data_IF_245558211114
#
_entry.id   IF_245558211114
#
_cell.length_a   1.000
_cell.length_b   1.000
_cell.length_c   1.000
_cell.angle_alpha   90.00
_cell.angle_beta   90.00
_cell.angle_gamma   90.00
#
_symmetry.space_group_name_H-M   'P 1'
#
loop_
_entity.id
_entity.type
_entity.pdbx_description
1 polymer ?
#
# COMPACT_ATOMS: atom_id res chain seq x y z
N UNK A 1 -50.65 50.50 47.38
CA UNK A 1 -48.92 50.39 46.73
C UNK A 1 -49.41 50.46 45.19
N UNK A 2 -50.04 51.55 44.45
CA UNK A 2 -50.31 51.69 43.33
C UNK A 2 -49.69 52.71 42.41
N UNK A 3 -48.17 53.11 42.88
CA UNK A 3 -47.03 54.29 42.44
C UNK A 3 -46.38 53.39 41.62
N UNK A 4 -45.67 52.37 41.63
CA UNK A 4 -44.64 51.96 40.56
C UNK A 4 -45.06 51.96 39.33
N UNK A 5 -46.50 51.89 38.98
CA UNK A 5 -46.67 51.48 37.32
C UNK A 5 -47.02 53.00 36.56
N UNK A 6 -46.90 54.10 37.61
CA UNK A 6 -47.24 55.91 36.55
C UNK A 6 -46.41 56.01 36.27
N UNK A 7 -44.87 55.75 36.95
CA UNK A 7 -43.33 55.85 36.58
C UNK A 7 -42.89 55.22 34.91
N UNK A 8 -43.52 54.33 35.02
CA UNK A 8 -42.98 53.22 33.67
C UNK A 8 -43.35 54.06 31.97
N UNK A 9 -44.73 54.82 32.35
CA UNK A 9 -45.38 55.67 31.33
C UNK A 9 -44.83 57.12 30.66
N UNK A 10 -44.08 57.43 31.92
CA UNK A 10 -43.44 59.01 31.49
C UNK A 10 -41.86 58.46 30.70
N UNK A 11 -41.08 57.36 30.60
CA UNK A 11 -40.37 56.84 30.42
C UNK A 11 -40.70 57.02 28.40
N UNK A 12 -41.54 55.91 28.12
CA UNK A 12 -41.77 55.82 26.52
C UNK A 12 -42.37 57.52 26.02
N UNK A 13 -42.82 58.39 26.84
CA UNK A 13 -43.82 59.49 26.03
C UNK A 13 -41.99 60.00 26.00
N UNK A 14 -41.23 60.54 26.90
CA UNK A 14 -40.02 61.21 27.00
C UNK A 14 -38.93 60.05 25.56
N UNK A 15 -39.16 59.20 25.22
CA UNK A 15 -38.56 58.19 24.48
C UNK A 15 -39.18 58.95 22.99
N UNK A 16 -40.38 58.91 22.75
CA UNK A 16 -40.66 59.29 21.83
C UNK A 16 -40.50 61.13 21.28
N UNK A 17 -40.48 61.99 22.37
CA UNK A 17 -40.37 63.32 22.29
C UNK A 17 -38.72 63.52 21.70
N UNK A 18 -38.03 62.62 22.73
CA UNK A 18 -36.62 62.38 22.21
C UNK A 18 -35.95 62.66 20.79
N UNK A 19 -36.44 61.33 20.09
CA UNK A 19 -35.78 60.79 19.36
C UNK A 19 -37.30 60.74 18.23
N UNK A 20 -38.12 61.76 18.03
CA UNK A 20 -38.88 62.28 17.23
C UNK A 20 -38.73 62.62 15.80
N UNK A 21 -37.40 63.38 16.09
CA UNK A 21 -36.93 64.06 14.53
C UNK A 21 -36.20 62.86 14.09
N UNK A 22 -35.75 61.53 14.79
CA UNK A 22 -34.81 60.66 14.07
C UNK A 22 -35.94 59.67 13.80
N UNK A 23 -37.48 59.30 14.01
CA UNK A 23 -38.19 58.51 13.71
C UNK A 23 -38.80 59.02 12.65
N UNK A 24 -39.13 60.33 12.20
CA UNK A 24 -39.81 61.18 11.50
C UNK A 24 -38.85 61.67 10.24
N UNK A 25 -37.95 61.58 9.99
CA UNK A 25 -36.75 61.54 9.12
C UNK A 25 -37.28 60.75 7.87
N UNK A 26 -37.75 61.58 6.67
CA UNK A 26 -37.70 60.56 5.30
C UNK A 26 -36.71 60.22 4.67
N UNK A 27 -36.70 59.04 5.20
CA UNK A 27 -35.34 58.78 4.10
C UNK A 27 -35.63 58.54 2.75
N UNK A 28 -34.93 58.90 1.67
CA UNK A 28 -35.09 59.15 0.36
C UNK A 28 -33.65 58.21 0.11
N UNK A 29 -34.22 57.01 -0.83
CA UNK A 29 -33.49 56.33 -1.78
C UNK A 29 -33.16 56.92 -3.38
N UNK A 30 -32.35 57.00 -3.37
CA UNK A 30 -31.73 57.35 -4.82
C UNK A 30 -31.59 56.20 -5.96
N UNK A 31 -32.85 55.93 -6.72
CA UNK A 31 -33.19 55.15 -7.41
C UNK A 31 -32.39 55.44 -8.63
N UNK A 32 -30.66 55.82 -8.76
CA UNK A 32 -30.47 55.74 -10.46
C UNK A 32 -31.18 55.54 -11.54
N UNK A 33 -31.60 55.88 -12.80
CA UNK A 33 -32.04 55.23 -13.54
C UNK A 33 -30.87 54.18 -14.46
N UNK A 34 -31.39 52.79 -14.94
CA UNK A 34 -30.94 52.09 -15.16
C UNK A 34 -29.49 52.32 -16.18
N UNK A 35 -28.88 52.32 -15.74
CA UNK A 35 -27.53 51.97 -16.25
C UNK A 35 -28.15 50.19 -17.15
N UNK A 36 -27.23 50.56 -18.78
CA UNK A 36 -27.27 49.30 -19.12
C UNK A 36 -27.20 48.03 -18.87
N UNK A 37 -27.69 46.94 -18.33
CA UNK A 37 -27.59 45.82 -17.35
C UNK A 37 -26.58 44.78 -18.28
N UNK A 38 -25.21 44.94 -17.78
CA UNK A 38 -24.45 43.47 -17.59
C UNK A 38 -25.42 42.66 -16.34
N UNK A 39 -25.96 41.42 -17.59
CA UNK A 39 -26.37 40.60 -16.63
C UNK A 39 -25.94 40.52 -15.49
N UNK A 40 -26.72 40.31 -14.33
CA UNK A 40 -26.91 40.30 -13.21
C UNK A 40 -26.91 38.60 -12.78
N UNK A 41 -25.46 38.09 -12.09
CA UNK A 41 -25.43 36.84 -12.61
C UNK A 41 -23.52 36.35 -12.64
N UNK A 42 -23.37 34.73 -12.17
CA UNK A 42 -22.14 33.96 -11.85
C UNK A 42 -21.65 34.55 -13.37
N UNK A 43 -20.36 34.81 -13.69
CA UNK A 43 -19.94 34.88 -15.27
C UNK A 43 -20.28 33.56 -15.58
N UNK A 44 -20.60 33.39 -17.05
CA UNK A 44 -20.88 32.46 -17.79
C UNK A 44 -19.41 31.61 -18.11
N UNK A 45 -18.75 30.90 -17.64
CA UNK A 45 -17.73 30.01 -18.41
C UNK A 45 -17.77 29.16 -19.54
N UNK A 46 -16.51 29.69 -20.42
CA UNK A 46 -16.96 28.53 -21.19
C UNK A 46 -16.77 27.25 -21.09
N UNK A 47 -17.79 26.18 -22.65
CA UNK A 47 -17.49 25.08 -21.91
C UNK A 47 -16.44 23.82 -21.84
N UNK A 48 -15.22 24.40 -21.97
CA UNK A 48 -14.16 23.57 -21.71
C UNK A 48 -13.55 24.12 -20.57
N UNK A 49 -13.90 25.26 -19.65
CA UNK A 49 -13.14 25.15 -18.43
C UNK A 49 -14.38 25.06 -17.55
N UNK A 50 -15.65 24.91 -17.66
CA UNK A 50 -16.66 24.40 -16.62
C UNK A 50 -16.23 22.66 -15.68
N UNK A 51 -16.68 22.90 -14.64
CA UNK A 51 -16.82 21.43 -13.87
C UNK A 51 -17.59 20.16 -14.78
N UNK A 52 -16.76 19.00 -14.81
CA UNK A 52 -17.42 17.88 -15.20
C UNK A 52 -19.08 17.75 -14.83
N UNK A 53 -19.38 18.05 -13.61
CA UNK A 53 -20.66 17.75 -12.97
C UNK A 53 -21.72 18.77 -14.28
N UNK A 54 -21.01 20.27 -14.50
CA UNK A 54 -21.85 21.29 -15.33
C UNK A 54 -21.88 20.89 -16.86
N UNK A 55 -20.73 20.01 -17.30
CA UNK A 55 -21.08 19.57 -18.40
C UNK A 55 -21.67 18.61 -19.07
N UNK A 56 -22.15 17.50 -18.56
CA UNK A 56 -22.93 16.57 -17.77
C UNK A 56 -24.09 17.09 -17.71
N UNK A 57 -24.42 18.13 -17.23
CA UNK A 57 -25.81 19.06 -16.89
C UNK A 57 -26.18 19.53 -18.12
N UNK A 58 -25.12 20.16 -19.29
CA UNK A 58 -25.54 20.96 -20.18
C UNK A 58 -25.62 20.09 -21.26
N UNK A 59 -25.19 18.98 -21.56
CA UNK A 59 -25.29 17.99 -22.68
C UNK A 59 -26.15 16.91 -22.11
N UNK A 60 -27.25 17.28 -21.09
CA UNK A 60 -28.35 16.15 -21.05
C UNK A 60 -29.16 16.09 -21.96
N UNK A 61 -29.59 17.11 -21.93
CA UNK A 61 -30.52 17.31 -23.09
C UNK A 61 -30.56 16.64 -24.66
N UNK A 62 -29.04 16.95 -24.77
CA UNK A 62 -28.89 16.38 -26.47
C UNK A 62 -28.43 14.81 -26.09
N UNK A 63 -28.03 14.70 -25.17
CA UNK A 63 -28.03 12.92 -24.86
C UNK A 63 -29.10 12.56 -24.83
N UNK A 64 -30.36 12.87 -24.23
CA UNK A 64 -31.64 12.56 -24.16
C UNK A 64 -32.77 12.33 -25.73
N UNK A 65 -32.20 13.39 -26.63
CA UNK A 65 -32.98 13.71 -27.87
C UNK A 65 -32.63 12.75 -28.58
N UNK A 66 -31.57 12.32 -28.76
CA UNK A 66 -30.42 11.62 -30.06
C UNK A 66 -29.67 10.26 -29.73
N UNK A 67 -29.71 9.74 -30.47
CA UNK A 67 -29.34 8.33 -30.04
C UNK A 67 -27.42 8.31 -29.98
N UNK A 68 -26.74 7.18 -29.74
CA UNK A 68 -25.49 7.08 -29.55
C UNK A 68 -24.62 7.13 -31.02
N UNK A 69 -25.09 6.30 -32.23
CA UNK A 69 -25.23 6.54 -33.79
C UNK A 69 -24.93 7.88 -33.85
N UNK A 70 -26.09 8.89 -33.97
CA UNK A 70 -26.40 10.00 -34.55
C UNK A 70 -25.12 10.96 -34.00
N UNK A 71 -25.11 10.85 -32.27
CA UNK A 71 -23.72 11.64 -31.63
C UNK A 71 -22.37 11.03 -32.22
N UNK A 72 -22.28 9.92 -32.59
CA UNK A 72 -21.15 9.61 -32.99
C UNK A 72 -20.87 10.05 -34.60
N UNK A 73 -21.70 9.83 -35.44
CA UNK A 73 -21.88 10.73 -36.27
C UNK A 73 -21.67 12.52 -36.39
N UNK A 74 -22.36 13.18 -35.77
CA UNK A 74 -22.14 14.40 -35.41
C UNK A 74 -21.13 15.12 -34.56
N UNK A 75 -20.24 13.96 -33.98
CA UNK A 75 -18.82 14.13 -33.49
C UNK A 75 -18.03 14.17 -34.84
N UNK A 76 -18.02 13.58 -35.49
CA UNK A 76 -16.90 12.80 -36.97
C UNK A 76 -17.01 13.98 -37.82
N UNK A 77 -18.41 15.02 -37.98
CA UNK A 77 -18.46 16.00 -38.73
C UNK A 77 -17.98 17.04 -38.13
N UNK A 78 -18.30 17.41 -36.83
CA UNK A 78 -17.54 18.55 -36.12
C UNK A 78 -16.19 18.40 -35.40
N UNK A 79 -15.60 17.16 -35.77
CA UNK A 79 -13.97 17.21 -36.16
C UNK A 79 -13.52 17.78 -37.42
N UNK A 80 -14.45 17.13 -38.28
CA UNK A 80 -14.20 17.26 -39.63
C UNK A 80 -14.20 19.22 -40.30
N UNK A 81 -15.33 19.60 -39.57
CA UNK A 81 -15.16 21.23 -40.05
C UNK A 81 -14.08 22.06 -38.90
N UNK A 82 -13.59 20.82 -38.26
CA UNK A 82 -12.58 21.93 -37.31
C UNK A 82 -11.25 21.68 -37.52
N UNK A 83 -11.22 20.53 -38.82
CA UNK A 83 -9.62 19.93 -39.77
C UNK A 83 -8.41 19.44 -38.82
N UNK A 84 -9.28 18.52 -38.02
CA UNK A 84 -8.39 17.49 -37.57
C UNK A 84 -9.26 16.28 -38.10
N UNK A 85 -8.20 15.83 -39.18
CA UNK A 85 -8.26 14.97 -40.34
C UNK A 85 -7.93 13.71 -39.66
N UNK A 86 -7.06 13.17 -38.46
CA UNK A 86 -7.14 11.96 -37.98
C UNK A 86 -8.40 11.78 -36.56
N UNK A 87 -8.55 12.55 -36.27
CA UNK A 87 -9.56 12.44 -35.06
C UNK A 87 -11.05 11.45 -35.45
N UNK A 88 -11.66 12.04 -36.73
CA UNK A 88 -13.04 11.30 -37.24
C UNK A 88 -12.78 9.76 -37.26
N UNK A 89 -11.55 9.66 -37.69
CA UNK A 89 -11.43 8.51 -37.92
C UNK A 89 -11.21 6.88 -36.94
N UNK A 90 -10.48 7.77 -36.03
CA UNK A 90 -10.15 7.27 -34.53
C UNK A 90 -11.65 6.81 -34.01
N UNK A 91 -12.55 8.07 -33.93
CA UNK A 91 -14.43 8.13 -33.74
C UNK A 91 -14.77 7.45 -34.23
N UNK A 92 -14.92 6.75 -35.40
CA UNK A 92 -15.43 6.48 -36.07
C UNK A 92 -15.41 4.39 -36.17
N UNK A 93 -13.85 4.46 -35.49
CA UNK A 93 -13.58 2.77 -35.70
C UNK A 93 -13.39 2.59 -33.92
N UNK A 94 -13.62 3.63 -33.34
CA UNK A 94 -14.57 2.92 -31.76
C UNK A 94 -15.90 3.05 -31.68
N UNK A 95 -16.88 3.90 -32.41
CA UNK A 95 -18.15 3.64 -32.37
C UNK A 95 -18.68 2.39 -33.05
N UNK A 96 -18.27 2.13 -34.44
CA UNK A 96 -18.52 1.38 -35.48
C UNK A 96 -17.98 0.01 -35.53
N UNK A 97 -16.41 0.06 -35.11
CA UNK A 97 -16.23 -1.54 -35.05
C UNK A 97 -15.84 -2.35 -33.94
N UNK A 98 -15.72 -2.97 -33.62
CA UNK A 98 -15.58 -3.95 -32.09
C UNK A 98 -15.22 -3.03 -31.13
N UNK A 99 -15.71 -3.14 -30.01
CA UNK A 99 -15.11 -2.29 -28.77
C UNK A 99 -13.51 -2.59 -28.58
N UNK A 100 -13.21 -3.96 -28.85
CA UNK A 100 -11.51 -4.29 -28.63
C UNK A 100 -10.75 -3.08 -29.54
N UNK A 101 -10.70 -2.71 -29.96
CA UNK A 101 -10.19 -1.38 -31.21
C UNK A 101 -9.07 -0.85 -29.95
N UNK A 102 -10.37 -0.04 -29.24
CA UNK A 102 -10.39 1.27 -27.86
C UNK A 102 -9.67 0.68 -26.87
N UNK A 103 -9.56 -0.79 -26.97
CA UNK A 103 -8.19 -1.29 -25.83
C UNK A 103 -7.06 -1.09 -26.66
N UNK A 104 -6.79 -1.64 -27.79
CA UNK A 104 -5.24 -1.22 -28.32
C UNK A 104 -4.80 0.23 -28.17
N UNK A 105 -5.52 1.15 -28.69
CA UNK A 105 -5.03 2.11 -28.78
C UNK A 105 -4.56 2.79 -27.32
N UNK A 106 -5.53 2.40 -26.66
CA UNK A 106 -4.96 2.50 -24.93
C UNK A 106 -3.74 1.98 -24.66
N UNK A 107 -3.31 0.29 -25.60
CA UNK A 107 -2.16 -0.38 -25.08
C UNK A 107 -1.28 0.61 -25.50
N UNK A 108 -0.98 1.19 -26.61
CA UNK A 108 -0.36 1.81 -27.24
C UNK A 108 0.01 3.33 -26.87
N UNK A 109 -0.87 3.85 -26.56
CA UNK A 109 -0.42 5.41 -26.07
C UNK A 109 -0.01 4.87 -24.12
N UNK A 110 0.05 4.04 -23.87
CA UNK A 110 0.33 3.88 -22.41
C UNK A 110 1.83 2.99 -22.47
N UNK A 111 2.04 2.50 -23.64
CA UNK A 111 3.55 1.47 -23.69
C UNK A 111 4.56 3.23 -24.15
N UNK A 112 5.23 3.65 -23.22
CA UNK A 112 6.56 4.47 -23.56
C UNK A 112 7.30 3.34 -24.50
N UNK A 113 7.42 3.80 -25.18
CA UNK A 113 8.85 3.30 -26.52
C UNK A 113 9.79 3.69 -26.11
N UNK A 114 11.11 2.40 -25.07
CA UNK A 114 11.98 2.33 -24.48
C UNK A 114 12.93 1.71 -25.52
N UNK A 115 13.22 2.21 -26.42
CA UNK A 115 14.61 2.23 -27.41
C UNK A 115 15.45 1.83 -26.57
N UNK A 116 15.84 0.54 -27.13
CA UNK A 116 17.25 -0.15 -26.50
C UNK A 116 18.29 0.39 -26.33
N UNK A 117 18.55 1.14 -25.26
CA UNK A 117 20.05 2.00 -24.62
C UNK A 117 20.94 0.52 -24.23
N UNK A 118 22.09 0.61 -24.72
CA UNK A 118 23.12 0.33 -24.20
C UNK A 118 23.56 0.41 -23.12
N UNK A 119 24.38 -0.94 -22.53
CA UNK A 119 24.52 -1.22 -21.47
C UNK A 119 25.71 0.16 -20.47
N UNK A 120 26.23 0.44 -21.79
CA UNK A 120 27.06 1.17 -20.96
C UNK A 120 26.65 3.22 -21.14
N UNK A 121 25.62 3.19 -21.76
CA UNK A 121 24.96 4.70 -22.47
C UNK A 121 24.16 4.76 -21.14
N UNK A 122 23.37 3.83 -20.18
CA UNK A 122 22.44 3.95 -19.44
C UNK A 122 22.84 3.92 -17.86
N UNK A 123 24.47 3.58 -17.42
CA UNK A 123 25.26 3.88 -16.77
C UNK A 123 25.99 5.39 -16.82
N UNK A 124 25.89 5.71 -17.80
CA UNK A 124 26.43 7.00 -18.25
C UNK A 124 25.42 8.07 -17.43
N UNK A 125 24.42 7.79 -18.02
CA UNK A 125 23.47 8.77 -17.82
C UNK A 125 22.69 8.68 -16.33
N UNK A 126 22.82 7.61 -15.56
CA UNK A 126 22.59 7.33 -14.51
C UNK A 126 23.71 8.18 -13.31
N UNK A 127 24.91 8.31 -13.58
CA UNK A 127 25.54 8.81 -13.02
C UNK A 127 25.68 10.85 -13.49
N UNK A 128 25.05 10.81 -14.17
CA UNK A 128 24.97 12.59 -14.87
C UNK A 128 23.46 13.46 -14.10
N UNK A 129 22.67 12.12 -14.39
CA UNK A 129 21.26 12.56 -13.11
C UNK A 129 21.53 12.66 -11.85
N UNK A 130 22.16 13.05 -11.29
CA UNK A 130 21.67 13.52 -9.64
C UNK A 130 19.59 13.13 -9.59
N UNK A 131 20.03 11.66 -9.71
CA UNK A 131 18.53 10.57 -9.33
C UNK A 131 17.56 11.56 -8.40
N UNK A 132 16.17 11.50 -9.10
CA UNK A 132 15.33 11.53 -8.06
C UNK A 132 15.29 10.78 -7.42
N UNK A 133 14.52 10.83 -6.26
CA UNK A 133 13.79 9.75 -5.36
C UNK A 133 13.52 8.63 -5.70
N UNK A 134 12.17 8.89 -6.69
CA UNK A 134 11.06 8.08 -7.65
C UNK A 134 11.82 7.32 -8.41
N UNK A 135 13.00 7.83 -9.47
CA UNK A 135 13.81 7.30 -10.35
C UNK A 135 15.08 5.97 -9.88
N UNK A 136 15.35 6.45 -8.73
CA UNK A 136 16.02 5.37 -7.74
C UNK A 136 14.98 4.31 -6.96
N UNK A 137 14.02 4.23 -7.00
CA UNK A 137 13.12 3.32 -6.76
C UNK A 137 12.57 2.68 -8.00
N UNK A 138 12.81 3.20 -9.60
CA UNK A 138 12.31 2.48 -10.45
C UNK A 138 13.58 1.56 -10.76
N UNK A 139 14.30 1.97 -10.44
CA UNK A 139 15.82 1.84 -11.11
C UNK A 139 16.03 0.50 -9.98
N UNK A 140 16.09 0.94 -8.59
CA UNK A 140 15.97 -0.19 -7.92
C UNK A 140 14.98 -1.41 -7.95
N UNK A 141 13.75 -1.42 -8.09
CA UNK A 141 12.59 -2.21 -8.85
C UNK A 141 12.73 -2.86 -9.75
N UNK A 142 13.62 -2.26 -10.93
CA UNK A 142 14.40 -3.15 -12.28
C UNK A 142 15.26 -3.88 -11.77
N UNK A 143 16.28 -3.43 -11.47
CA UNK A 143 17.32 -3.99 -10.11
C UNK A 143 17.31 -5.52 -9.90
N UNK A 144 16.09 -5.24 -8.97
CA UNK A 144 15.34 -6.29 -7.94
C UNK A 144 14.68 -7.71 -9.06
N UNK A 145 13.92 -7.01 -10.26
CA UNK A 145 13.38 -7.91 -11.17
C UNK A 145 14.53 -9.22 -11.85
N UNK A 146 15.84 -7.91 -12.15
CA UNK A 146 17.04 -8.49 -13.21
C UNK A 146 18.04 -9.44 -12.36
N UNK A 147 18.48 -8.82 -11.05
CA UNK A 147 19.14 -9.36 -10.23
C UNK A 147 18.20 -10.07 -8.89
N UNK A 148 17.97 -11.33 -9.24
CA UNK A 148 17.51 -11.80 -8.11
C UNK A 148 18.22 -11.96 -6.99
N UNK A 149 18.88 -11.22 -6.28
CA UNK A 149 19.95 -11.08 -5.21
C UNK A 149 19.55 -12.56 -4.34
N UNK A 150 21.13 -13.10 -3.88
CA UNK A 150 21.08 -14.03 -3.10
C UNK A 150 20.53 -13.71 -1.61
N UNK A 151 20.53 -12.71 -1.04
CA UNK A 151 20.21 -13.08 0.36
C UNK A 151 19.15 -12.76 1.02
N UNK A 152 17.92 -12.85 0.31
CA UNK A 152 16.32 -12.65 0.94
C UNK A 152 15.96 -14.22 0.70
N UNK A 153 16.36 -15.09 -0.08
CA UNK A 153 15.54 -16.70 -1.28
C UNK A 153 16.10 -17.40 -0.88
N UNK A 154 16.98 -17.75 0.08
CA UNK A 154 17.42 -19.03 0.67
C UNK A 154 16.50 -19.32 1.71
N UNK A 155 15.59 -19.83 1.31
CA UNK A 155 14.08 -20.35 1.93
C UNK A 155 15.09 -21.59 3.16
N UNK A 156 15.64 -20.92 4.41
CA UNK A 156 16.67 -21.87 5.63
C UNK A 156 17.04 -22.84 4.70
N UNK A 157 17.99 -22.95 3.96
CA UNK A 157 18.27 -24.42 2.54
C UNK A 157 19.55 -23.26 3.30
N UNK A 158 20.05 -25.23 3.50
CA UNK A 158 22.10 -24.66 3.70
C UNK A 158 22.90 -24.24 2.59
N UNK A 159 24.11 -23.81 2.73
CA UNK A 159 24.88 -23.23 1.48
C UNK A 159 26.16 -23.84 1.22
N UNK A 160 26.12 -24.60 0.19
CA UNK A 160 27.91 -25.10 0.19
C UNK A 160 28.55 -23.65 0.64
N UNK A 161 29.04 -24.34 1.59
CA UNK A 161 30.44 -23.06 1.76
C UNK A 161 31.86 -23.23 0.73
N UNK A 162 32.21 -24.10 0.12
CA UNK A 162 33.21 -23.93 -0.78
C UNK A 162 33.24 -23.91 -2.20
N UNK A 163 32.10 -24.04 -2.66
CA UNK A 163 31.63 -23.08 -4.03
C UNK A 163 31.11 -22.08 -3.97
N UNK A 164 30.38 -21.52 -2.37
CA UNK A 164 30.08 -20.02 -2.16
C UNK A 164 31.46 -19.02 -2.32
N UNK A 165 32.56 -19.74 -1.41
CA UNK A 165 33.88 -19.12 -1.46
C UNK A 165 34.21 -18.85 -2.78
N UNK A 166 34.40 -20.03 -3.43
CA UNK A 166 34.87 -19.61 -5.15
C UNK A 166 34.19 -18.62 -5.71
N UNK A 167 33.07 -18.70 -5.71
CA UNK A 167 32.33 -17.78 -5.95
C UNK A 167 32.36 -16.58 -6.03
N UNK A 168 32.26 -16.18 -4.50
CA UNK A 168 32.95 -14.52 -4.03
C UNK A 168 34.06 -14.34 -4.35
N UNK A 169 35.17 -15.02 -4.49
CA UNK A 169 36.79 -14.33 -4.55
C UNK A 169 36.40 -14.15 -6.36
N UNK A 170 36.11 -15.00 -7.31
CA UNK A 170 35.85 -14.72 -8.53
C UNK A 170 35.34 -13.53 -8.92
N UNK A 171 34.19 -12.99 -7.97
CA UNK A 171 33.33 -12.05 -8.04
C UNK A 171 34.42 -10.50 -7.71
N UNK A 172 34.83 -11.14 -6.64
CA UNK A 172 36.21 -9.82 -6.37
C UNK A 172 36.79 -9.49 -7.35
N UNK A 173 37.58 -10.29 -7.87
CA UNK A 173 38.80 -10.37 -9.08
C UNK A 173 37.89 -9.57 -9.99
N UNK A 174 36.61 -9.91 -10.55
CA UNK A 174 35.98 -9.38 -11.75
C UNK A 174 35.71 -8.12 -11.55
N UNK A 175 35.15 -7.76 -9.75
CA UNK A 175 34.79 -5.98 -9.63
C UNK A 175 36.11 -5.64 -9.97
N UNK A 176 37.53 -5.41 -9.12
CA UNK A 176 38.30 -4.59 -9.70
C UNK A 176 38.95 -4.93 -11.07
N UNK A 177 38.89 -5.55 -12.04
CA UNK A 177 39.34 -5.70 -13.24
C UNK A 177 37.95 -5.01 -13.51
N UNK A 178 36.62 -4.49 -13.48
CA UNK A 178 35.85 -3.74 -14.16
C UNK A 178 35.97 -2.46 -13.74
N UNK A 179 35.91 -2.14 -12.72
CA UNK A 179 36.11 -0.91 -12.02
C UNK A 179 37.49 -0.44 -11.14
N UNK A 180 38.44 -0.59 -11.47
CA UNK A 180 39.67 -0.35 -10.79
C UNK A 180 40.12 0.96 -10.19
N UNK A 181 39.23 2.08 -10.77
CA UNK A 181 39.15 3.15 -10.38
C UNK A 181 37.93 3.12 -9.20
N UNK A 182 37.26 2.68 -8.35
CA UNK A 182 36.42 2.67 -7.47
C UNK A 182 36.87 1.40 -6.71
N UNK A 183 36.72 2.45 -4.81
CA UNK A 183 37.37 1.43 -3.85
C UNK A 183 35.95 0.32 -3.24
N UNK A 184 36.38 -0.68 -3.39
CA UNK A 184 35.14 -1.76 -2.60
C UNK A 184 34.02 -1.29 -1.28
N UNK A 185 33.17 -0.94 -1.36
CA UNK A 185 32.64 -0.51 0.04
C UNK A 185 32.86 -1.55 1.05
N UNK A 186 32.76 -0.70 2.10
CA UNK A 186 33.09 -2.01 3.57
C UNK A 186 31.92 -3.09 3.61
N UNK A 187 30.67 -2.55 3.16
CA UNK A 187 29.38 -3.70 3.24
C UNK A 187 29.34 -4.96 1.64
N UNK A 188 30.10 -4.38 0.87
CA UNK A 188 30.39 -5.24 -0.31
C UNK A 188 31.92 -6.17 -0.01
N UNK A 189 32.58 -5.38 0.84
CA UNK A 189 34.06 -6.01 1.00
C UNK A 189 33.55 -6.94 2.19
N UNK A 190 32.30 -6.99 3.39
CA UNK A 190 32.34 -7.78 4.37
C UNK A 190 31.18 -8.94 3.40
N UNK A 191 30.38 -8.68 2.64
CA UNK A 191 29.99 -9.47 1.75
C UNK A 191 31.04 -10.62 0.74
N UNK A 192 31.66 -10.04 0.24
CA UNK A 192 32.35 -10.91 -0.83
C UNK A 192 33.93 -11.26 -0.06
N UNK A 193 34.12 -11.12 0.71
CA UNK A 193 35.41 -11.32 1.66
C UNK A 193 35.28 -11.96 3.12
N UNK A 194 34.19 -11.77 3.54
CA UNK A 194 34.34 -12.08 5.44
C UNK A 194 33.10 -13.03 5.15
N UNK A 195 32.29 -13.40 4.82
CA UNK A 195 31.01 -13.44 4.70
C UNK A 195 31.05 -14.71 4.39
N UNK A 196 31.53 -15.90 3.22
CA UNK A 196 32.34 -17.05 3.63
C UNK A 196 32.40 -17.98 4.90
N UNK A 197 33.21 -16.97 5.94
CA UNK A 197 34.00 -17.66 7.03
C UNK A 197 32.92 -16.81 8.07
N UNK A 198 31.80 -16.06 7.86
CA UNK A 198 30.92 -16.00 8.57
C UNK A 198 29.36 -17.24 8.83
N UNK A 199 29.38 -17.65 7.44
CA UNK A 199 28.25 -18.21 7.35
C UNK A 199 29.14 -19.74 7.94
N UNK A 200 30.71 -19.96 7.61
CA UNK A 200 30.98 -21.28 8.63
C UNK A 200 31.05 -21.71 9.80
N UNK A 201 30.87 -20.35 10.77
CA UNK A 201 30.69 -19.97 12.18
C UNK A 201 29.64 -19.82 12.60
N UNK A 202 28.74 -19.55 11.99
CA UNK A 202 27.03 -19.50 12.35
C UNK A 202 26.47 -20.65 12.53
N UNK A 203 25.61 -20.79 13.48
CA UNK A 203 24.94 -22.23 13.85
C UNK A 203 23.90 -22.13 13.16
N UNK A 204 23.01 -20.81 12.67
CA UNK A 204 22.16 -20.72 11.72
C UNK A 204 22.10 -19.58 10.54
N UNK A 205 21.64 -20.27 9.49
CA UNK A 205 22.10 -19.68 8.27
C UNK A 205 21.75 -17.92 8.33
N UNK A 206 22.17 -17.16 7.78
CA UNK A 206 22.08 -15.44 8.30
C UNK A 206 21.16 -15.58 7.48
N UNK A 207 19.99 -16.20 6.90
CA UNK A 207 18.80 -15.45 6.44
C UNK A 207 17.74 -15.55 7.81
N UNK A 208 18.20 -16.35 8.32
CA UNK A 208 17.50 -16.24 9.75
C UNK A 208 17.33 -15.72 10.93
N UNK A 209 18.54 -15.26 10.80
CA UNK A 209 19.15 -13.90 12.11
C UNK A 209 18.84 -12.81 11.37
N UNK A 210 18.34 -12.40 9.95
CA UNK A 210 18.07 -11.28 9.75
C UNK A 210 17.32 -10.26 10.56
N UNK A 211 17.34 -8.88 10.99
CA UNK A 211 16.63 -8.25 11.56
C UNK A 211 16.04 -7.89 10.54
N UNK A 212 15.42 -8.36 10.21
CA UNK A 212 14.26 -7.64 8.65
C UNK A 212 13.00 -7.59 9.70
N UNK A 213 12.97 -8.85 10.54
CA UNK A 213 11.79 -9.43 10.86
C UNK A 213 11.34 -8.34 12.28
N UNK A 214 12.07 -7.48 13.11
CA UNK A 214 12.32 -6.53 14.00
C UNK A 214 11.73 -5.29 13.45
N UNK A 215 12.41 -4.74 12.27
CA UNK A 215 12.22 -3.83 11.63
C UNK A 215 10.37 -3.84 11.28
N UNK A 216 10.02 -4.97 10.63
CA UNK A 216 8.62 -4.76 10.03
C UNK A 216 8.02 -4.76 11.62
N UNK A 217 8.35 -5.28 12.74
CA UNK A 217 7.23 -4.74 13.92
C UNK A 217 7.17 -3.19 14.30
N UNK A 218 8.27 -2.72 13.58
CA UNK A 218 8.20 -1.32 13.92
C UNK A 218 6.81 -0.49 13.36
N UNK A 219 6.39 -1.15 12.24
CA UNK A 219 5.35 -0.84 11.71
C UNK A 219 3.81 -1.32 12.20
N UNK A 220 4.15 -2.62 12.96
CA UNK A 220 3.09 -2.42 14.34
C UNK A 220 2.95 -1.53 15.40
N UNK A 221 4.26 -1.31 15.62
CA UNK A 221 4.36 -0.54 17.08
C UNK A 221 3.36 0.92 16.71
N UNK A 222 3.66 1.64 15.23
CA UNK A 222 3.52 2.51 14.93
C UNK A 222 1.81 2.48 14.96
N UNK A 223 1.25 1.78 14.30
CA UNK A 223 -0.42 1.28 14.22
C UNK A 223 -0.85 1.15 15.35
N UNK A 224 -0.61 0.52 16.58
CA UNK A 224 -0.99 0.38 17.68
C UNK A 224 -0.87 1.39 18.77
N UNK A 225 0.23 2.09 18.72
CA UNK A 225 0.12 3.48 19.17
C UNK A 225 -1.12 4.47 18.39
N UNK A 226 -1.06 4.10 17.32
CA UNK A 226 -2.50 5.98 16.77
C UNK A 226 -3.45 5.54 16.72
N UNK A 227 -3.46 3.80 16.58
CA UNK A 227 -5.20 3.64 16.46
C UNK A 227 -5.81 2.55 17.25
N UNK A 228 -5.18 2.09 18.42
CA UNK A 228 -5.45 0.93 19.05
C UNK A 228 -5.77 1.51 20.77
N UNK A 229 -4.05 1.82 21.39
CA UNK A 229 -3.75 2.47 22.26
C UNK A 229 -4.38 3.69 23.06
N UNK A 230 -4.87 3.36 24.30
CA UNK A 230 -5.02 4.63 24.84
C UNK A 230 -4.20 6.10 24.85
N UNK A 231 -5.02 7.32 24.50
CA UNK A 231 -4.12 8.42 24.23
C UNK A 231 -4.35 9.63 25.81
N UNK A 232 -4.94 9.04 26.82
CA UNK A 232 -5.00 9.83 27.73
C UNK A 232 -3.45 9.78 28.44
N UNK A 233 -2.80 8.95 28.60
CA UNK A 233 -1.61 8.98 29.37
C UNK A 233 -0.48 8.24 28.83
N UNK A 234 0.82 8.90 28.66
CA UNK A 234 1.84 8.16 27.93
C UNK A 234 2.11 6.59 28.26
N UNK A 235 2.28 6.76 29.54
CA UNK A 235 2.44 5.49 30.26
C UNK A 235 1.58 4.40 30.14
N UNK A 236 0.18 4.63 29.64
CA UNK A 236 -0.72 3.90 29.44
C UNK A 236 -1.07 3.33 28.35
N UNK A 237 -0.85 4.45 27.34
CA UNK A 237 -0.73 4.33 25.52
C UNK A 237 0.73 3.18 25.37
N UNK A 238 1.95 3.08 25.88
CA UNK A 238 2.82 2.23 26.01
C UNK A 238 2.24 0.85 26.34
N UNK A 239 2.06 0.88 27.98
CA UNK A 239 1.27 -0.60 28.43
C UNK A 239 0.76 -1.20 26.79
N UNK A 240 -0.59 -0.59 26.57
CA UNK A 240 -1.25 -0.97 25.42
C UNK A 240 -0.76 -1.36 24.68
N UNK A 241 0.31 -0.95 24.09
CA UNK A 241 1.32 -1.09 22.89
C UNK A 241 2.13 -2.64 23.28
N UNK A 242 2.50 -2.67 24.37
CA UNK A 242 3.30 -3.76 24.93
C UNK A 242 2.62 -4.82 25.15
N UNK A 243 1.25 -5.02 25.49
CA UNK A 243 0.35 -5.52 25.61
C UNK A 243 0.00 -6.41 24.44
N UNK A 244 -0.05 -5.58 23.33
CA UNK A 244 -0.47 -6.32 22.23
C UNK A 244 0.67 -6.42 21.43
N UNK A 245 1.83 -5.86 21.57
CA UNK A 245 2.93 -6.94 20.64
C UNK A 245 3.13 -8.16 21.50
N UNK A 246 2.67 -8.28 23.16
CA UNK A 246 2.46 -10.19 23.38
C UNK A 246 1.99 -10.64 22.91
N UNK A 247 0.61 -10.20 23.02
CA UNK A 247 -0.35 -11.40 22.43
C UNK A 247 -0.37 -11.52 20.86
N UNK A 248 0.57 -10.26 19.77
CA UNK A 248 1.06 -10.83 18.84
C UNK A 248 1.74 -11.78 18.69
N UNK A 249 3.20 -12.36 19.32
CA UNK A 249 4.15 -12.58 19.70
C UNK A 249 3.65 -14.01 20.39
N UNK A 250 2.81 -14.51 20.93
CA UNK A 250 2.79 -15.86 21.38
C UNK A 250 2.60 -16.66 20.89
N UNK A 251 3.95 -17.66 20.99
CA UNK A 251 3.87 -18.68 20.04
C UNK A 251 2.44 -19.66 19.51
N UNK A 252 1.84 -19.67 20.70
CA UNK A 252 0.68 -20.82 20.73
C UNK A 252 -0.76 -20.13 20.02
N UNK A 253 -0.82 -18.69 19.97
CA UNK A 253 -1.93 -17.66 19.11
C UNK A 253 -1.22 -17.66 17.77
N UNK A 254 0.59 -17.91 17.40
CA UNK A 254 0.64 -17.74 16.28
C UNK A 254 0.74 -19.18 15.23
N UNK A 255 0.84 -20.32 15.88
CA UNK A 255 0.50 -21.45 15.19
C UNK A 255 -0.99 -21.78 14.60
N UNK A 256 -2.25 -21.18 15.82
CA UNK A 256 -3.41 -20.96 14.89
C UNK A 256 -3.31 -19.95 14.16
N UNK A 257 -2.74 -19.04 13.79
CA UNK A 257 -3.22 -17.72 12.68
C UNK A 257 -3.18 -18.35 11.46
N UNK A 258 -3.93 -18.16 10.77
CA UNK A 258 -3.73 -18.45 8.92
C UNK A 258 -3.02 -17.89 8.14
N UNK A 259 -1.56 -17.69 7.96
CA UNK A 259 -0.38 -16.93 7.50
C UNK A 259 -1.17 -16.51 5.85
N UNK A 260 -1.27 -15.41 5.73
CA UNK A 260 -1.35 -15.29 3.97
C UNK A 260 -0.27 -16.05 3.02
N UNK A 261 -0.66 -16.74 2.33
CA UNK A 261 -0.05 -17.40 1.10
C UNK A 261 0.54 -17.11 -0.10
N UNK A 262 1.93 -16.86 0.37
CA UNK A 262 3.02 -16.30 -0.65
C UNK A 262 3.29 -16.70 -2.06
N UNK A 263 2.97 -16.51 -3.04
CA UNK A 263 3.59 -16.98 -4.26
C UNK A 263 5.31 -17.09 -4.67
N UNK A 264 5.62 -18.21 -4.27
CA UNK A 264 7.29 -18.14 -4.62
C UNK A 264 7.32 -18.03 -6.07
N UNK A 265 8.30 -16.95 -5.89
CA UNK A 265 9.50 -17.31 -7.42
C UNK A 265 10.66 -17.88 -6.97
N UNK A 266 10.47 -18.14 -8.40
CA UNK A 266 11.92 -19.42 -8.71
C UNK A 266 13.13 -18.31 -8.54
N UNK A 267 14.20 -19.37 -8.11
CA UNK A 267 15.58 -18.78 -8.19
C UNK A 267 16.07 -18.31 -9.87
N UNK A 268 17.67 -18.06 -9.60
CA UNK A 268 18.52 -18.22 -10.53
C UNK A 268 19.12 -19.42 -10.28
N UNK A 269 19.28 -19.88 -11.71
CA UNK A 269 20.00 -21.38 -12.00
C UNK A 269 21.16 -21.61 -11.24
N UNK A 270 22.35 -20.17 -11.33
CA UNK A 270 23.54 -20.03 -10.19
C UNK A 270 23.85 -20.19 -8.93
N UNK A 271 22.40 -19.61 -8.26
CA UNK A 271 21.76 -19.48 -7.02
C UNK A 271 21.09 -20.59 -6.74
N UNK A 272 20.84 -21.71 -7.54
CA UNK A 272 20.54 -23.11 -6.72
C UNK A 272 21.96 -24.12 -6.76
N UNK A 273 22.94 -23.89 -7.20
CA UNK A 273 23.98 -24.69 -7.40
C UNK A 273 24.75 -24.20 -6.14
N UNK A 274 24.75 -23.30 -5.97
CA UNK A 274 25.46 -22.84 -4.51
C UNK A 274 24.33 -23.52 -3.72
N UNK A 275 23.25 -23.92 -3.34
CA UNK A 275 22.58 -24.26 -2.44
C UNK A 275 22.91 -25.88 -2.46
N UNK A 276 23.17 -26.34 -1.04
CA UNK A 276 23.09 -27.81 -0.90
C UNK A 276 21.22 -28.76 -0.92
N UNK A 277 21.45 -28.98 -1.93
CA UNK A 277 19.87 -30.15 -2.00
C UNK A 277 19.41 -30.77 -0.65
N UNK A 278 18.08 -30.78 -0.24
CA UNK A 278 17.94 -32.06 0.75
C UNK A 278 18.50 -32.73 0.30
N UNK A 279 18.85 -33.19 1.71
CA UNK A 279 19.29 -34.82 1.70
C UNK A 279 17.67 -35.25 1.35
N UNK A 280 17.53 -36.30 0.60
CA UNK A 280 16.54 -37.09 0.47
C UNK A 280 16.73 -38.36 1.68
N UNK A 281 15.91 -38.40 2.55
CA UNK A 281 15.52 -39.68 3.37
C UNK A 281 15.95 -40.75 2.88
N UNK A 282 17.45 -41.19 2.87
CA UNK A 282 17.66 -42.54 2.37
C UNK A 282 17.37 -43.58 3.81
N UNK A 283 15.96 -44.41 3.33
CA UNK A 283 15.61 -45.69 4.19
C UNK A 283 16.81 -46.51 5.10
N UNK A 284 17.90 -46.21 5.22
CA UNK A 284 18.53 -46.43 5.65
C UNK A 284 19.07 -46.29 7.18
N UNK A 285 18.28 -45.32 7.46
CA UNK A 285 18.41 -44.44 8.59
C UNK A 285 16.89 -45.12 9.65
N UNK A 286 16.54 -45.63 9.38
CA UNK A 286 15.20 -46.64 9.87
C UNK A 286 15.76 -48.68 10.54
N UNK A 287 16.89 -48.80 10.06
CA UNK A 287 16.91 -50.05 10.14
C UNK A 287 18.35 -50.55 11.66
N UNK A 288 17.71 -49.22 12.99
CA UNK A 288 18.38 -49.60 13.77
C UNK A 288 17.37 -49.24 15.11
N UNK A 289 16.66 -49.70 15.57
CA UNK A 289 15.69 -49.39 16.44
C UNK A 289 14.11 -50.46 16.41
N UNK A 290 14.10 -51.35 15.98
CA UNK A 290 12.66 -52.48 16.16
C UNK A 290 13.66 -53.88 16.92
N UNK A 291 14.11 -53.69 18.62
CA UNK A 291 13.79 -54.95 19.52
C UNK A 291 12.78 -54.46 20.22
N UNK A 292 11.37 -55.08 19.63
CA UNK A 292 10.47 -55.46 20.52
C UNK A 292 10.93 -56.21 21.67
N UNK A 293 10.93 -56.01 23.04
CA UNK A 293 10.62 -57.16 23.91
C UNK A 293 10.33 -56.45 25.35
N UNK A 294 8.95 -56.08 25.57
CA UNK A 294 8.44 -56.23 26.62
C UNK A 294 6.90 -56.59 26.62
N UNK A 295 6.85 -57.48 27.59
CA UNK A 295 5.59 -58.23 27.73
C UNK A 295 4.38 -57.19 28.29
N UNK A 296 2.84 -57.76 27.83
CA UNK A 296 2.05 -57.81 28.19
C UNK A 296 1.82 -58.27 29.55
N UNK A 297 1.30 -57.21 30.48
CA UNK A 297 0.12 -57.64 31.67
C UNK A 297 -0.45 -56.40 32.00
N UNK A 298 -1.43 -56.59 32.30
CA UNK A 298 -3.39 -56.20 32.30
C UNK A 298 -3.04 -55.47 33.38
N UNK A 299 -4.10 -54.22 33.13
CA UNK A 299 -4.05 -53.94 34.39
C UNK A 299 -5.80 -52.67 33.83
N UNK A 300 -6.85 -53.58 34.18
CA UNK A 300 -8.26 -53.29 33.39
C UNK A 300 -8.92 -52.45 35.55
N UNK A 301 -9.22 -51.11 34.83
CA UNK A 301 -10.38 -50.11 35.15
C UNK A 301 -11.63 -50.19 35.09
N UNK A 302 -12.64 -51.28 35.35
CA UNK A 302 -13.58 -51.35 35.20
C UNK A 302 -14.62 -49.77 35.21
N UNK A 303 -14.84 -49.28 34.61
CA UNK A 303 -16.17 -48.56 34.98
C UNK A 303 -17.45 -48.81 35.12
N UNK A 304 -18.30 -48.97 35.75
CA UNK A 304 -19.79 -48.42 35.92
C UNK A 304 -20.28 -49.49 36.84
N UNK A 305 -20.81 -48.87 38.50
CA UNK A 305 -22.40 -49.05 39.19
C UNK A 305 -22.78 -47.68 39.45
N UNK A 306 -23.50 -47.08 39.11
CA UNK A 306 -24.64 -46.21 39.51
C UNK A 306 -25.67 -46.85 40.55
N UNK A 307 -26.25 -46.04 41.77
CA UNK A 307 -27.25 -45.53 42.59
C UNK A 307 -27.10 -45.26 43.54
N UNK A 308 -28.30 -44.05 43.40
CA UNK A 308 -28.59 -43.45 44.85
C UNK A 308 -29.54 -44.46 46.03
N UNK A 309 -28.98 -44.16 47.11
CA UNK A 309 -30.53 -43.85 48.02
C UNK A 309 -29.84 -43.39 49.74
N UNK A 310 -31.01 -42.63 49.81
CA UNK A 310 -31.39 -41.77 50.76
C UNK A 310 -31.34 -41.68 52.34
N UNK A 311 -31.72 -40.84 53.11
CA UNK A 311 -31.43 -41.34 54.30
C UNK A 311 -30.41 -40.96 55.57
N UNK A 312 -30.71 -40.11 56.46
CA UNK A 312 -31.20 -39.73 57.23
C UNK A 312 -30.40 -39.98 58.61
N UNK A 313 -29.75 -38.84 59.31
CA UNK A 313 -30.39 -38.22 60.73
C UNK A 313 -29.17 -38.01 61.63
N UNK A 314 -29.13 -36.78 62.16
CA UNK A 314 -28.83 -37.32 63.73
C UNK A 314 -27.14 -36.39 64.10
N UNK A 315 -27.76 -35.66 64.63
CA UNK A 315 -27.61 -34.39 65.96
C UNK A 315 -25.89 -34.59 65.95
N UNK A 316 -25.32 -33.01 66.24
CA UNK A 316 -24.90 -32.64 67.74
C UNK A 316 -24.39 -31.08 66.69
#
# INVERSE_FOLDING_TARGET
>A
MRTKLKVAKNRDDYFFQKFDCWLNTKVSFLVEAKSKRLSTGRPQEEFDQLSDRSKRRTTKDIRSKYGTAELSYAAQMSLRSSEKLDAPVVVRDISSSNPSKAKKYRKVANSSVLDNLDGNEGVALLCDIVLSRDKYQQLRNWALKKTATFSHRTRGRKINIKKFREYTVETARYFVKEYPWYKIPPGVHRLLIHRPDIIDSALLQIGKLSEEAQESTNKLIRRYRENISRKYSRVKNLEDVFRRLLAATDPYVASLRKPPQKKLKSLLPDAIDLLLQPKTRTDEDEAVGNEVDDDEQDLIWDSDEAMSTEEEEGNV
#
